data_IF_266973611160
#
_entry.id   IF_266973611160
#
_cell.length_a   1.000
_cell.length_b   1.000
_cell.length_c   1.000
_cell.angle_alpha   90.00
_cell.angle_beta   90.00
_cell.angle_gamma   90.00
#
_symmetry.space_group_name_H-M   'P 1'
#
loop_
_entity.id
_entity.type
_entity.pdbx_description
1 polymer ?
#
# COMPACT_ATOMS: atom_id res chain seq x y z
N UNK A 1 -31.09 -30.16 17.15
CA UNK A 1 -30.58 -29.24 18.09
C UNK A 1 -29.21 -29.95 18.20
N UNK A 2 -27.51 -29.60 16.99
CA UNK A 2 -26.76 -30.09 17.02
C UNK A 2 -26.18 -28.80 17.92
N UNK A 3 -25.30 -29.66 18.97
CA UNK A 3 -24.39 -29.03 19.73
C UNK A 3 -22.84 -29.17 19.14
N UNK A 4 -22.56 -27.82 18.57
CA UNK A 4 -21.34 -27.65 18.12
C UNK A 4 -20.26 -28.00 19.14
N UNK A 5 -20.20 -29.12 19.53
CA UNK A 5 -18.91 -29.41 20.36
C UNK A 5 -17.27 -28.72 19.93
N UNK A 6 -16.79 -27.63 20.71
CA UNK A 6 -15.29 -26.87 20.15
C UNK A 6 -14.51 -28.13 21.07
N UNK A 7 -13.38 -29.05 20.35
CA UNK A 7 -12.98 -30.00 21.17
C UNK A 7 -11.78 -29.42 22.11
N UNK A 8 -11.94 -28.30 22.55
CA UNK A 8 -10.78 -27.89 23.13
C UNK A 8 -11.56 -27.63 24.86
N UNK A 9 -11.58 -29.02 25.31
CA UNK A 9 -11.49 -28.94 27.09
C UNK A 9 -10.82 -29.53 27.86
N UNK A 10 -9.49 -29.43 27.69
CA UNK A 10 -8.18 -29.34 28.13
C UNK A 10 -7.17 -28.01 28.50
N UNK A 11 -6.86 -27.35 29.26
CA UNK A 11 -6.55 -26.08 29.02
C UNK A 11 -5.09 -26.23 28.81
N UNK A 12 -5.06 -26.94 27.56
CA UNK A 12 -2.94 -26.86 26.95
C UNK A 12 -3.49 -25.70 26.00
N UNK A 13 -2.59 -24.59 25.69
CA UNK A 13 -2.71 -23.77 24.41
C UNK A 13 -2.27 -24.57 23.37
N UNK A 14 -3.06 -25.56 22.76
CA UNK A 14 -3.11 -25.75 21.53
C UNK A 14 -2.98 -24.55 20.30
N UNK A 15 -2.24 -24.89 19.09
CA UNK A 15 -2.35 -23.99 18.14
C UNK A 15 -3.08 -24.09 17.13
N UNK A 16 -3.67 -22.90 16.77
CA UNK A 16 -5.00 -23.61 14.98
C UNK A 16 -3.80 -24.44 14.65
N UNK A 17 -2.94 -24.17 14.03
CA UNK A 17 -1.76 -25.12 12.95
C UNK A 17 -1.78 -26.56 13.57
N UNK A 18 -2.47 -26.74 14.91
CA UNK A 18 -1.71 -28.56 15.14
C UNK A 18 -3.24 -28.80 14.72
N UNK A 19 -4.56 -28.67 14.32
CA UNK A 19 -5.56 -29.11 14.01
C UNK A 19 -5.54 -30.41 12.82
N UNK A 20 -4.13 -30.43 11.72
CA UNK A 20 -4.35 -31.38 11.18
C UNK A 20 -3.70 -32.94 11.56
N UNK A 21 -3.25 -32.53 12.76
CA UNK A 21 -2.84 -33.56 13.30
C UNK A 21 -3.95 -34.80 14.09
N UNK A 22 -4.78 -34.00 14.05
CA UNK A 22 -6.30 -34.86 14.55
C UNK A 22 -6.96 -34.82 13.34
N UNK A 23 -6.80 -34.81 12.11
CA UNK A 23 -7.13 -35.51 11.13
C UNK A 23 -7.15 -37.05 11.17
N UNK A 24 -7.87 -38.12 10.62
CA UNK A 24 -7.36 -38.90 10.56
C UNK A 24 -7.09 -39.64 9.17
N UNK A 25 -6.42 -40.43 9.03
CA UNK A 25 -5.46 -41.16 7.74
C UNK A 25 -6.30 -41.16 6.34
N UNK A 26 -7.40 -40.78 6.02
CA UNK A 26 -8.03 -40.60 4.86
C UNK A 26 -8.26 -39.14 4.70
N UNK A 27 -7.53 -38.43 5.38
CA UNK A 27 -7.91 -36.91 5.33
C UNK A 27 -6.45 -36.32 4.48
N UNK A 28 -6.79 -35.73 3.59
CA UNK A 28 -5.96 -34.47 2.28
C UNK A 28 -5.65 -32.93 3.05
N UNK A 29 -4.38 -33.68 3.56
CA UNK A 29 -3.69 -32.65 3.81
C UNK A 29 -2.21 -32.49 2.97
N UNK A 30 -2.25 -30.93 2.44
CA UNK A 30 -1.04 -30.31 1.41
C UNK A 30 -0.84 -29.10 2.25
N UNK A 31 0.16 -28.12 1.43
CA UNK A 31 0.96 -27.23 1.40
C UNK A 31 0.60 -26.30 -0.02
N UNK A 32 0.89 -25.18 0.31
CA UNK A 32 0.58 -24.34 -1.01
C UNK A 32 2.02 -23.26 -0.65
N UNK A 33 3.01 -23.59 -1.68
CA UNK A 33 4.21 -22.17 -1.46
C UNK A 33 4.08 -21.04 -2.61
N UNK A 34 3.90 -19.87 -1.66
CA UNK A 34 4.04 -18.83 -2.42
C UNK A 34 5.05 -17.97 -2.09
N UNK A 35 5.89 -16.73 -2.81
CA UNK A 35 6.71 -15.77 -2.88
C UNK A 35 6.34 -15.36 -1.17
N UNK A 36 7.72 -14.84 -0.50
CA UNK A 36 6.94 -14.23 0.91
C UNK A 36 6.90 -12.97 0.60
N UNK A 37 6.81 -11.91 -0.06
CA UNK A 37 6.93 -10.57 -0.70
C UNK A 37 5.03 -10.33 -0.88
N UNK A 38 4.66 -11.83 -1.88
CA UNK A 38 3.10 -11.71 -2.43
C UNK A 38 2.12 -11.77 -1.36
N UNK A 39 2.31 -12.65 0.56
CA UNK A 39 1.68 -13.33 1.14
C UNK A 39 1.98 -13.04 2.94
N UNK A 40 3.02 -12.70 3.23
CA UNK A 40 4.19 -12.06 4.41
C UNK A 40 4.50 -11.05 4.45
N UNK A 41 3.91 -10.31 4.96
CA UNK A 41 4.12 -9.02 6.10
C UNK A 41 3.60 -8.85 7.09
N UNK A 42 3.91 -9.30 8.17
CA UNK A 42 3.73 -9.41 9.39
C UNK A 42 4.55 -7.80 9.93
N UNK A 43 3.20 -6.96 10.94
CA UNK A 43 3.46 -6.20 11.62
C UNK A 43 3.75 -6.58 13.27
N UNK A 44 5.01 -7.23 13.88
CA UNK A 44 4.77 -7.39 14.85
C UNK A 44 5.68 -6.73 16.12
N UNK A 45 7.02 -6.89 15.94
CA UNK A 45 7.94 -6.31 16.62
C UNK A 45 8.03 -4.96 16.37
N UNK A 46 8.36 -3.90 17.78
CA UNK A 46 9.01 -2.49 18.25
C UNK A 46 9.66 -2.50 16.85
N UNK A 47 10.18 -1.04 16.99
CA UNK A 47 11.06 -0.60 15.32
C UNK A 47 12.55 -1.14 16.52
N UNK A 48 13.16 -1.07 17.45
CA UNK A 48 13.94 -1.20 18.38
C UNK A 48 14.90 -2.52 17.98
N UNK A 49 13.88 -3.68 18.35
CA UNK A 49 13.96 -5.17 18.19
C UNK A 49 13.89 -5.31 16.82
N UNK A 50 13.11 -4.76 16.11
CA UNK A 50 12.83 -4.64 13.97
C UNK A 50 14.85 -4.65 13.95
N UNK A 51 15.02 -3.67 14.12
CA UNK A 51 16.33 -3.16 13.51
C UNK A 51 17.27 -4.10 13.87
N UNK A 52 17.27 -5.06 14.87
CA UNK A 52 18.17 -6.13 15.83
C UNK A 52 17.68 -7.06 14.76
N UNK A 53 16.87 -7.75 14.40
CA UNK A 53 16.53 -8.57 13.82
C UNK A 53 17.14 -8.60 12.33
N UNK A 54 16.40 -7.67 11.62
CA UNK A 54 16.97 -7.03 10.20
C UNK A 54 18.95 -7.73 10.14
N UNK A 55 19.26 -6.58 11.60
CA UNK A 55 21.11 -6.55 11.64
C UNK A 55 21.70 -8.24 11.66
N UNK A 56 20.80 -9.43 12.06
CA UNK A 56 20.94 -10.68 12.26
C UNK A 56 20.40 -11.41 11.15
N UNK A 57 20.43 -10.68 10.07
CA UNK A 57 19.81 -11.66 8.46
C UNK A 57 17.86 -11.81 8.79
N UNK A 58 17.38 -11.77 9.57
CA UNK A 58 15.64 -12.04 9.91
C UNK A 58 15.26 -11.04 9.51
N UNK A 59 14.29 -11.32 8.88
CA UNK A 59 12.77 -10.23 8.41
C UNK A 59 12.43 -9.02 9.76
N UNK A 60 12.51 -7.59 9.18
CA UNK A 60 12.26 -6.85 10.62
C UNK A 60 10.74 -6.85 10.97
N UNK A 61 9.97 -7.04 10.22
CA UNK A 61 8.54 -7.39 10.85
C UNK A 61 8.10 -6.45 11.91
N UNK A 62 8.33 -4.78 11.29
CA UNK A 62 8.14 -3.84 11.89
C UNK A 62 6.80 -3.72 11.02
N UNK A 63 6.00 -2.26 11.71
CA UNK A 63 5.42 -1.15 11.21
C UNK A 63 5.90 -0.81 9.21
N UNK A 64 7.30 0.17 9.47
CA UNK A 64 7.73 0.54 8.26
C UNK A 64 7.95 -0.93 7.50
N UNK A 65 8.25 -1.90 7.73
CA UNK A 65 8.52 -2.94 6.47
C UNK A 65 7.55 -3.78 6.21
N UNK A 66 6.65 -3.25 6.94
CA UNK A 66 4.62 -3.69 6.84
C UNK A 66 4.34 -2.73 5.60
N UNK A 67 4.41 -1.54 5.72
CA UNK A 67 3.84 -0.61 4.88
C UNK A 67 4.84 -0.55 3.51
N UNK A 68 6.08 -0.61 3.50
CA UNK A 68 7.06 -0.76 2.45
C UNK A 68 6.88 -1.69 1.61
N UNK A 69 6.50 -2.74 2.26
CA UNK A 69 5.82 -4.28 1.45
C UNK A 69 4.18 -3.70 0.81
N UNK A 70 3.32 -3.22 1.50
CA UNK A 70 2.25 -2.58 1.12
C UNK A 70 2.18 -2.08 0.02
N UNK A 71 3.33 -1.06 -0.48
CA UNK A 71 3.67 -0.11 -1.72
C UNK A 71 4.26 -1.19 -2.60
N UNK A 72 5.35 -1.90 -2.13
CA UNK A 72 5.61 -2.55 -3.15
C UNK A 72 4.66 -4.12 -4.08
N UNK A 73 3.82 -4.66 -3.17
CA UNK A 73 3.31 -5.63 -3.90
C UNK A 73 2.28 -4.60 -4.88
N UNK A 74 1.56 -3.11 -4.52
CA UNK A 74 0.74 -2.69 -5.36
C UNK A 74 1.66 -2.07 -6.22
N UNK A 75 3.29 -1.38 -6.31
CA UNK A 75 3.86 -1.09 -7.57
C UNK A 75 3.84 -2.32 -8.67
N UNK A 76 4.47 -3.66 -7.75
CA UNK A 76 5.25 -4.32 -8.33
C UNK A 76 3.71 -4.99 -9.30
N UNK A 77 2.55 -5.11 -9.13
CA UNK A 77 0.98 -5.87 -10.03
C UNK A 77 1.21 -4.67 -10.81
N UNK A 78 1.60 -3.35 -10.81
CA UNK A 78 1.72 -2.28 -11.70
C UNK A 78 2.76 -2.80 -12.70
N UNK A 79 3.62 -2.77 -12.59
CA UNK A 79 4.58 -3.48 -13.54
C UNK A 79 4.39 -4.69 -14.54
N UNK A 80 3.56 -5.25 -13.61
CA UNK A 80 3.08 -6.84 -14.28
C UNK A 80 2.25 -6.57 -14.88
N UNK A 81 1.22 -5.05 -15.08
CA UNK A 81 0.34 -4.65 -16.51
C UNK A 81 0.66 -4.36 -17.27
N UNK A 82 2.58 -4.07 -17.29
CA UNK A 82 2.92 -2.96 -18.49
C UNK A 82 3.41 -1.82 -18.09
N UNK A 83 2.72 -1.64 -16.96
CA UNK A 83 3.19 0.36 -16.39
C UNK A 83 4.75 0.62 -15.97
N UNK A 84 5.08 1.64 -16.52
CA UNK A 84 6.61 1.75 -16.13
C UNK A 84 6.45 2.43 -14.45
N UNK A 85 6.52 1.66 -13.49
CA UNK A 85 6.65 1.88 -12.05
C UNK A 85 8.51 1.70 -11.65
N UNK A 86 8.79 3.04 -11.43
CA UNK A 86 10.28 3.15 -11.22
C UNK A 86 10.59 2.46 -9.45
N UNK A 87 12.13 2.13 -9.13
CA UNK A 87 12.00 1.65 -7.74
C UNK A 87 12.59 3.11 -6.92
N UNK A 88 12.30 3.05 -5.40
CA UNK A 88 12.68 3.77 -4.71
C UNK A 88 14.04 3.29 -4.16
N UNK A 89 14.78 3.80 -3.13
CA UNK A 89 15.75 3.90 -2.67
C UNK A 89 15.64 3.19 -1.31
N UNK A 90 16.34 2.23 -1.57
CA UNK A 90 16.30 2.10 0.33
C UNK A 90 16.72 2.96 1.47
N UNK A 91 15.85 3.20 2.22
CA UNK A 91 16.90 4.78 3.26
C UNK A 91 16.41 3.59 4.71
N UNK A 92 17.09 4.67 5.76
CA UNK A 92 16.99 3.62 6.99
C UNK A 92 16.12 4.58 7.92
N UNK A 93 15.02 3.71 8.30
CA UNK A 93 14.38 4.10 9.31
C UNK A 93 14.55 3.94 10.68
N UNK A 94 14.76 4.35 11.58
CA UNK A 94 15.16 4.33 13.00
C UNK A 94 16.32 2.98 13.28
N UNK A 95 16.95 2.74 12.16
CA UNK A 95 17.90 1.30 12.17
C UNK A 95 17.30 0.26 11.26
N UNK A 96 15.94 0.60 11.12
CA UNK A 96 14.91 -0.47 9.95
C UNK A 96 15.63 0.29 8.76
N UNK A 97 16.10 -1.00 7.58
CA UNK A 97 16.30 -0.33 6.31
C UNK A 97 14.95 -1.06 5.35
N UNK A 98 14.37 0.02 4.85
CA UNK A 98 13.20 -0.44 4.11
C UNK A 98 12.91 0.52 2.93
N UNK A 99 12.04 0.31 1.42
CA UNK A 99 11.73 1.35 0.35
C UNK A 99 10.76 1.59 0.50
N UNK A 100 10.50 2.85 0.86
CA UNK A 100 9.26 3.40 0.50
C UNK A 100 8.29 3.73 -0.78
N UNK A 101 9.41 3.98 -1.52
CA UNK A 101 8.95 4.77 -2.78
C UNK A 101 8.98 3.67 -3.95
N UNK A 102 8.01 3.73 -5.10
CA UNK A 102 6.62 5.00 -4.61
C UNK A 102 5.54 4.01 -4.20
N UNK A 103 4.84 5.48 -3.23
CA UNK A 103 4.19 5.33 -2.42
C UNK A 103 2.90 4.80 -3.14
N UNK A 104 2.25 3.64 -3.35
CA UNK A 104 1.09 3.23 -4.47
C UNK A 104 0.13 2.32 -3.14
N UNK A 105 -1.13 3.19 -3.08
CA UNK A 105 -2.45 2.49 -2.54
C UNK A 105 -3.69 2.60 -3.22
N UNK A 106 -4.27 1.67 -3.45
CA UNK A 106 -5.73 1.37 -4.29
C UNK A 106 -6.48 1.00 -2.86
N UNK A 107 -7.63 1.54 -3.12
CA UNK A 107 -9.03 0.91 -2.16
C UNK A 107 -9.03 -0.28 -2.64
N UNK A 108 -9.83 -1.61 -1.59
CA UNK A 108 -10.16 -2.70 -3.00
C UNK A 108 -11.13 -2.27 -3.82
N UNK A 109 -11.87 -1.79 -3.79
CA UNK A 109 -12.65 -1.18 -4.75
C UNK A 109 -12.10 -0.98 -6.04
N UNK A 110 -11.08 -0.35 -6.31
CA UNK A 110 -9.82 -0.28 -7.27
C UNK A 110 -10.30 -1.50 -8.14
N UNK A 111 -9.41 -2.30 -7.13
CA UNK A 111 -8.78 -3.51 -7.16
C UNK A 111 -8.20 -4.48 -6.33
N UNK A 112 -9.49 -5.98 -6.47
CA UNK A 112 -8.86 -6.79 -5.31
C UNK A 112 -7.87 -8.08 -6.17
N UNK A 113 -8.56 -8.14 -7.40
CA UNK A 113 -7.15 -9.36 -8.15
C UNK A 113 -6.92 -8.87 -9.41
N UNK A 114 -5.65 -8.99 -9.62
CA UNK A 114 -4.35 -8.79 -10.46
C UNK A 114 -5.46 -8.17 -12.08
N UNK A 115 -6.40 -9.38 -12.21
CA UNK A 115 -6.99 -9.36 -13.56
C UNK A 115 -8.19 -7.96 -13.53
N UNK A 116 -8.46 -7.51 -12.26
CA UNK A 116 -9.13 -5.92 -12.16
C UNK A 116 -8.02 -4.95 -12.60
N UNK A 117 -7.23 -5.13 -11.80
CA UNK A 117 -5.89 -4.58 -11.68
C UNK A 117 -5.60 -4.23 -13.42
N UNK A 118 -5.72 -4.86 -14.21
CA UNK A 118 -5.49 -5.04 -15.74
C UNK A 118 -5.88 -4.31 -16.31
N UNK A 119 -7.63 -4.18 -16.33
CA UNK A 119 -8.45 -3.41 -16.86
C UNK A 119 -8.52 -2.22 -16.55
N UNK A 120 -8.22 -2.04 -14.90
CA UNK A 120 -7.89 -0.56 -14.87
C UNK A 120 -6.73 0.59 -15.44
N UNK A 121 -6.03 -0.24 -16.15
CA UNK A 121 -4.95 0.08 -17.02
C UNK A 121 -5.02 -0.15 -18.44
N UNK A 122 -5.86 0.69 -19.58
CA UNK A 122 -6.34 0.11 -20.89
C UNK A 122 -5.40 0.27 -21.68
N UNK A 123 -4.13 1.48 -21.59
CA UNK A 123 -2.73 1.54 -22.41
C UNK A 123 -1.04 1.60 -20.97
N UNK A 124 -1.10 0.90 -20.58
CA UNK A 124 -0.12 0.33 -19.49
C UNK A 124 1.29 0.75 -19.44
N UNK A 125 1.39 0.43 -21.16
CA UNK A 125 2.93 1.36 -21.41
C UNK A 125 3.08 2.64 -21.68
N UNK A 126 1.80 3.27 -21.67
CA UNK A 126 1.85 4.90 -21.09
C UNK A 126 1.37 5.70 -19.77
N UNK A 127 1.58 4.56 -18.64
CA UNK A 127 1.68 4.95 -17.48
C UNK A 127 2.88 4.55 -17.19
N UNK A 128 3.31 5.83 -16.13
CA UNK A 128 4.98 6.29 -15.64
C UNK A 128 4.72 6.64 -14.38
N UNK A 129 5.19 5.93 -13.40
CA UNK A 129 5.40 6.58 -11.88
C UNK A 129 6.72 6.14 -11.45
N UNK A 130 7.24 8.04 -11.32
CA UNK A 130 8.24 8.09 -10.26
C UNK A 130 8.90 7.23 -9.01
N UNK A 131 10.09 7.20 -8.88
CA UNK A 131 10.25 6.47 -7.74
C UNK A 131 9.98 7.03 -6.14
N UNK A 132 9.82 8.39 -6.32
CA UNK A 132 9.04 9.42 -5.31
C UNK A 132 7.73 9.51 -5.25
N UNK A 133 6.73 9.18 -6.25
CA UNK A 133 5.87 9.85 -6.28
C UNK A 133 4.80 8.68 -5.32
N UNK A 134 3.67 9.31 -5.04
CA UNK A 134 2.32 9.49 -4.26
C UNK A 134 1.35 8.43 -5.19
N UNK A 135 0.25 7.98 -5.81
CA UNK A 135 -0.68 7.27 -5.99
C UNK A 135 -1.66 6.94 -5.18
N UNK A 136 -2.74 7.29 -5.53
CA UNK A 136 -3.64 7.13 -3.77
C UNK A 136 -5.20 7.29 -4.70
N UNK A 137 -5.49 5.77 -4.83
CA UNK A 137 -6.89 5.70 -5.23
C UNK A 137 -8.21 5.23 -4.30
N UNK A 138 -8.97 6.02 -4.33
CA UNK A 138 -9.42 5.51 -3.55
C UNK A 138 -11.40 5.75 -3.38
N UNK A 139 -12.17 5.36 -2.75
CA UNK A 139 -13.80 5.70 -3.10
C UNK A 139 -14.35 4.05 -3.73
N UNK A 140 -15.23 4.40 -4.34
CA UNK A 140 -15.91 2.87 -4.90
C UNK A 140 -16.90 2.79 -6.44
N UNK A 141 -16.57 4.31 -6.77
CA UNK A 141 -16.54 4.59 -8.21
C UNK A 141 -15.80 3.51 -9.50
N UNK A 142 -15.93 3.90 -10.56
CA UNK A 142 -15.50 3.04 -12.03
C UNK A 142 -14.19 4.42 -11.91
N UNK A 143 -12.77 3.42 -12.03
CA UNK A 143 -11.38 4.62 -12.59
C UNK A 143 -10.91 3.49 -13.67
N UNK A 144 -10.59 4.27 -14.52
CA UNK A 144 -9.39 3.93 -15.62
C UNK A 144 -8.63 4.86 -16.48
N UNK A 145 -7.08 4.36 -16.08
CA UNK A 145 -6.08 4.94 -16.53
C UNK A 145 -5.39 5.00 -17.54
N UNK A 146 -5.88 5.60 -19.24
CA UNK A 146 -5.36 5.32 -20.36
C UNK A 146 -3.65 5.89 -20.16
N UNK A 147 -3.30 6.97 -19.79
CA UNK A 147 -2.07 7.61 -19.69
C UNK A 147 -1.47 9.03 -18.63
N UNK A 148 -1.21 8.13 -18.10
CA UNK A 148 -0.23 9.35 -16.67
C UNK A 148 1.10 9.17 -16.76
N UNK A 149 1.68 10.46 -16.71
CA UNK A 149 3.34 10.71 -15.59
C UNK A 149 2.93 11.56 -14.90
N UNK A 150 3.35 10.54 -13.77
CA UNK A 150 3.18 11.00 -12.28
C UNK A 150 4.19 11.24 -11.85
N UNK A 151 4.93 12.05 -11.20
CA UNK A 151 5.93 12.76 -10.79
C UNK A 151 5.77 13.57 -9.87
N UNK A 152 5.49 12.92 -8.32
CA UNK A 152 5.14 13.95 -7.19
C UNK A 152 3.73 12.96 -6.74
N UNK A 153 2.43 13.85 -6.32
CA UNK A 153 1.26 12.78 -5.74
C UNK A 153 0.19 12.99 -6.31
N UNK A 154 -0.34 12.46 -6.69
CA UNK A 154 -1.85 12.40 -7.00
C UNK A 154 -2.83 11.46 -6.39
N UNK A 155 -3.95 12.36 -5.75
CA UNK A 155 -5.28 11.13 -5.28
C UNK A 155 -6.30 11.27 -5.80
N UNK A 156 -6.95 10.37 -6.07
CA UNK A 156 -8.15 10.28 -7.03
C UNK A 156 -8.73 9.33 -5.76
N UNK A 157 -10.29 10.39 -5.88
CA UNK A 157 -11.83 9.79 -5.15
C UNK A 157 -12.74 9.69 -5.73
N UNK A 158 -13.26 8.58 -6.41
CA UNK A 158 -14.32 8.76 -7.13
C UNK A 158 -15.53 7.80 -5.83
N UNK A 159 -16.17 8.58 -5.91
CA UNK A 159 -17.78 7.97 -5.06
C UNK A 159 -18.57 6.95 -5.64
N UNK A 160 -19.38 6.04 -5.26
CA UNK A 160 -19.67 4.92 -5.88
C UNK A 160 -20.92 5.50 -6.63
N UNK A 161 -21.29 5.01 -7.51
CA UNK A 161 -22.02 5.51 -9.11
C UNK A 161 -21.47 6.40 -10.25
N UNK A 162 -20.10 6.96 -9.75
CA UNK A 162 -19.50 7.93 -10.78
C UNK A 162 -18.32 7.04 -11.39
N UNK A 163 -18.17 7.50 -12.79
CA UNK A 163 -17.13 6.70 -13.21
C UNK A 163 -15.80 8.31 -13.77
N UNK A 164 -14.47 7.91 -13.65
CA UNK A 164 -13.63 8.69 -14.05
C UNK A 164 -12.39 7.84 -15.13
N UNK A 165 -12.49 8.72 -15.95
CA UNK A 165 -11.40 8.42 -17.21
C UNK A 165 -10.45 9.52 -17.06
N UNK A 166 -8.88 8.48 -16.84
CA UNK A 166 -8.04 9.47 -17.17
C UNK A 166 -7.41 9.18 -18.51
N UNK A 167 -7.83 10.19 -19.43
CA UNK A 167 -7.55 10.31 -21.50
C UNK A 167 -6.00 10.45 -21.27
N UNK A 168 -5.64 11.38 -20.76
CA UNK A 168 -3.85 11.92 -20.70
C UNK A 168 -3.99 13.01 -19.05
N UNK A 169 -3.10 12.50 -18.00
CA UNK A 169 -2.60 13.22 -17.04
C UNK A 169 -1.20 13.10 -16.70
N UNK A 170 -0.71 14.49 -17.06
CA UNK A 170 0.70 14.79 -16.23
C UNK A 170 1.12 15.38 -15.03
N UNK A 171 1.70 14.93 -14.09
CA UNK A 171 1.05 15.39 -12.87
C UNK A 171 2.37 15.55 -12.09
N UNK A 172 3.14 17.07 -12.00
CA UNK A 172 4.47 17.42 -10.99
C UNK A 172 4.33 18.32 -10.22
N UNK A 173 4.37 17.92 -8.84
CA UNK A 173 4.59 18.18 -7.88
C UNK A 173 5.34 17.84 -6.58
N UNK A 174 5.52 18.94 -5.40
CA UNK A 174 6.45 18.22 -4.46
C UNK A 174 6.33 16.89 -3.60
N UNK A 175 5.10 16.11 -4.02
CA UNK A 175 4.70 15.01 -3.74
C UNK A 175 4.37 15.03 -2.04
N UNK A 176 4.65 13.63 -1.59
CA UNK A 176 4.74 13.36 -0.20
C UNK A 176 5.42 13.05 0.54
N UNK A 177 6.86 13.28 1.29
CA UNK A 177 8.09 12.97 1.50
C UNK A 177 8.24 12.31 2.63
N UNK A 178 8.63 10.96 2.50
CA UNK A 178 8.55 10.34 4.41
C UNK A 178 9.85 11.38 5.21
N UNK A 179 9.34 11.77 6.39
CA UNK A 179 10.43 12.39 7.30
C UNK A 179 10.85 11.01 8.41
N UNK A 180 11.92 11.33 8.37
CA UNK A 180 12.22 10.18 10.03
C UNK A 180 11.56 11.08 11.22
N UNK A 181 11.39 10.07 12.25
CA UNK A 181 11.17 10.69 13.46
C UNK A 181 12.57 11.08 14.31
N UNK A 182 12.47 11.64 15.05
CA UNK A 182 13.58 11.83 15.93
C UNK A 182 13.74 10.63 17.05
N UNK A 183 14.72 10.16 17.68
CA UNK A 183 14.55 9.29 18.96
C UNK A 183 13.95 9.72 19.96
N UNK A 184 13.45 10.69 20.17
CA UNK A 184 12.90 11.77 21.20
C UNK A 184 11.16 11.36 20.80
N UNK A 185 10.99 11.54 19.70
CA UNK A 185 9.29 11.60 19.00
C UNK A 185 9.25 9.62 18.77
N UNK A 186 10.00 9.22 18.81
CA UNK A 186 9.49 7.73 18.94
C UNK A 186 9.50 7.45 20.20
N UNK A 187 10.53 7.75 21.26
CA UNK A 187 10.11 7.37 22.93
C UNK A 187 8.68 8.06 23.14
N UNK A 188 8.57 9.02 22.75
CA UNK A 188 6.88 9.29 23.29
C UNK A 188 7.17 10.42 24.40
N UNK A 189 8.95 11.15 24.28
CA UNK A 189 9.06 12.07 25.22
C UNK A 189 8.19 13.19 24.87
N UNK A 190 8.95 13.39 23.57
CA UNK A 190 7.93 14.59 22.95
C UNK A 190 6.42 14.56 21.91
N UNK A 191 5.42 14.57 22.98
CA UNK A 191 4.16 14.38 22.63
C UNK A 191 3.57 15.00 21.67
N UNK A 192 3.55 15.12 20.11
CA UNK A 192 3.09 15.44 19.16
C UNK A 192 2.62 14.22 18.50
N UNK A 193 3.16 13.00 17.85
CA UNK A 193 2.81 11.71 17.08
C UNK A 193 2.30 11.44 17.73
N UNK A 194 0.99 10.55 16.87
CA UNK A 194 0.44 9.39 16.93
C UNK A 194 1.29 8.24 17.91
N UNK A 195 0.70 6.93 18.61
CA UNK A 195 1.34 5.79 18.57
C UNK A 195 1.47 5.35 17.33
N UNK A 196 0.70 5.23 16.35
CA UNK A 196 0.76 4.48 15.25
C UNK A 196 1.96 5.59 13.54
N UNK A 197 2.52 6.98 14.45
CA UNK A 197 3.45 7.07 13.65
C UNK A 197 4.36 7.04 14.65
N UNK A 198 4.51 6.81 15.70
CA UNK A 198 6.03 6.35 16.79
C UNK A 198 6.48 5.18 16.07
N UNK A 199 5.58 3.86 15.91
CA UNK A 199 5.87 3.24 15.71
C UNK A 199 6.43 2.40 14.08
N UNK A 200 6.23 3.68 13.17
CA UNK A 200 6.82 3.30 12.13
C UNK A 200 7.67 4.05 11.87
N UNK A 201 8.49 5.16 13.09
CA UNK A 201 9.65 5.38 12.89
C UNK A 201 9.62 7.00 11.49
N UNK A 202 8.34 7.34 11.01
CA UNK A 202 8.79 8.27 10.28
C UNK A 202 7.05 9.00 9.94
N UNK A 203 6.94 10.54 9.53
CA UNK A 203 5.69 10.75 9.22
C UNK A 203 5.92 11.40 7.84
N UNK A 204 4.58 11.53 6.88
CA UNK A 204 4.61 12.14 5.90
C UNK A 204 4.48 13.70 5.71
N UNK A 205 5.28 14.35 5.23
CA UNK A 205 4.94 15.53 4.28
C UNK A 205 4.42 15.48 3.70
N UNK A 206 3.07 16.56 2.92
CA UNK A 206 2.75 16.15 2.23
C UNK A 206 3.08 17.85 1.82
N UNK A 207 4.20 17.99 0.41
CA UNK A 207 4.65 19.35 0.19
C UNK A 207 3.55 19.30 -0.94
N UNK A 208 2.84 18.52 -1.82
CA UNK A 208 2.32 18.96 -2.88
C UNK A 208 0.99 17.82 -3.15
N UNK A 209 -0.16 17.96 -4.13
CA UNK A 209 -0.93 16.53 -4.14
C UNK A 209 -1.54 17.64 -5.59
N UNK A 210 -2.08 17.04 -6.25
CA UNK A 210 -2.56 16.91 -6.80
C UNK A 210 -4.32 15.86 -7.10
N UNK A 211 -5.27 16.71 -7.08
CA UNK A 211 -6.71 16.42 -6.08
C UNK A 211 -7.85 15.97 -7.54
N UNK A 212 -8.27 15.03 -7.77
CA UNK A 212 -9.44 14.62 -8.49
C UNK A 212 -10.43 13.76 -7.56
N UNK A 213 -11.44 14.92 -7.34
CA UNK A 213 -12.59 14.15 -6.55
C UNK A 213 -13.88 14.09 -7.49
N UNK A 214 -14.76 13.40 -7.30
CA UNK A 214 -15.78 13.08 -8.32
C UNK A 214 -16.89 12.29 -7.41
N UNK A 215 -17.97 13.17 -7.05
CA UNK A 215 -19.01 12.40 -5.97
C UNK A 215 -19.92 11.89 -7.35
N UNK A 216 -20.49 12.44 -8.19
CA UNK A 216 -21.52 11.51 -8.88
C UNK A 216 -21.32 11.75 -10.49
N UNK A 217 -21.79 11.32 -11.31
CA UNK A 217 -21.72 11.50 -12.88
C UNK A 217 -20.30 10.73 -13.49
N UNK A 218 -19.76 11.53 -14.88
CA UNK A 218 -18.92 10.72 -15.44
C UNK A 218 -17.79 11.83 -15.71
N UNK A 219 -16.59 11.69 -15.42
CA UNK A 219 -15.88 12.52 -15.74
C UNK A 219 -14.17 12.11 -16.84
N UNK A 220 -14.17 12.68 -17.97
CA UNK A 220 -13.25 12.73 -18.70
C UNK A 220 -11.46 13.60 -18.30
N UNK A 221 -10.47 13.67 -17.82
CA UNK A 221 -9.27 14.40 -17.45
C UNK A 221 -8.51 14.21 -18.60
N UNK A 222 -8.19 15.22 -19.74
CA UNK A 222 -7.45 15.18 -20.82
C UNK A 222 -6.66 16.60 -19.98
N UNK A 223 -5.23 16.60 -20.06
CA UNK A 223 -4.71 17.63 -20.08
C UNK A 223 -4.04 18.28 -21.10
N UNK A 224 -4.59 17.89 -22.16
CA UNK A 224 -4.33 19.12 -23.66
C UNK A 224 -5.54 20.03 -23.60
N UNK A 225 -6.78 19.50 -22.92
CA UNK A 225 -7.90 20.35 -23.42
C UNK A 225 -8.39 21.19 -22.13
N UNK A 226 -7.50 21.84 -20.94
CA UNK A 226 -7.47 22.44 -20.08
C UNK A 226 -6.54 22.49 -19.27
N UNK A 227 -5.42 23.14 -19.35
CA UNK A 227 -4.39 23.34 -18.49
C UNK A 227 -4.88 24.53 -17.06
N UNK A 228 -5.84 25.13 -16.94
CA UNK A 228 -6.11 25.30 -15.48
C UNK A 228 -6.97 24.80 -14.75
N UNK A 229 -7.71 23.35 -15.12
CA UNK A 229 -7.76 22.07 -13.94
C UNK A 229 -6.99 21.98 -13.02
N UNK A 230 -5.65 22.25 -12.63
CA UNK A 230 -4.72 21.80 -11.79
C UNK A 230 -5.12 22.77 -10.14
N UNK A 231 -6.25 22.56 -9.66
CA UNK A 231 -7.08 22.66 -8.85
C UNK A 231 -6.39 22.11 -7.43
N UNK A 232 -5.68 22.77 -7.23
CA UNK A 232 -4.91 23.00 -5.81
C UNK A 232 -6.21 23.71 -4.47
N UNK A 233 -6.55 22.02 -4.50
CA UNK A 233 -7.06 21.95 -3.10
C UNK A 233 -6.26 22.47 -1.86
N UNK A 234 -6.06 23.64 -1.37
CA UNK A 234 -5.62 23.85 -0.21
C UNK A 234 -5.62 23.41 0.99
N UNK A 235 -5.47 22.91 1.70
CA UNK A 235 -5.47 22.38 3.09
C UNK A 235 -4.31 23.05 3.96
#
# INVERSE_FOLDING_TARGET
MVKLRMLFDNGENAPLRDYPKSLGSSAKVGFTSVDPWLCFSPCKNNIADAAKAQVSGTPPAAAVSAESDQYWVWAEMMRRTGCKVYHGAEQDWAGVKAVLGPQIVFSPAFAVFYTELQGRFSKPSAVSVSATSTLLVTGGGEVVIEELVLDGALEIEVQAGASLVIQRLTVKNDGWVPIPLSEAEIAGDEGEAPEAIRIRGFRLDKRGSHCIRLASGERIVNDRENPDDSGVAQY
#
